data_IF_155741048238
#
_entry.id   IF_155741048238
#
_cell.length_a   1.000
_cell.length_b   1.000
_cell.length_c   1.000
_cell.angle_alpha   90.00
_cell.angle_beta   90.00
_cell.angle_gamma   90.00
#
_symmetry.space_group_name_H-M   'P 1'
#
loop_
_entity.id
_entity.type
_entity.pdbx_description
1 polymer ?
#
# COMPACT_ATOMS: atom_id res chain seq x y z
N UNK A 1 9.22 -0.35 4.62
CA UNK A 1 7.76 -1.53 5.57
C UNK A 1 6.59 0.02 5.24
N UNK A 2 5.65 -0.80 5.18
CA UNK A 2 4.50 0.36 5.20
C UNK A 2 4.72 0.95 6.98
N UNK A 3 4.88 2.03 6.75
CA UNK A 3 4.55 2.98 8.49
C UNK A 3 3.08 2.36 8.61
N UNK A 4 3.09 1.96 10.11
CA UNK A 4 1.56 1.69 10.68
C UNK A 4 1.66 2.39 11.99
N UNK A 5 0.70 3.41 11.58
CA UNK A 5 0.28 4.05 13.07
C UNK A 5 -0.79 3.19 13.91
N UNK A 6 -1.62 3.04 14.88
CA UNK A 6 -2.17 2.29 15.56
C UNK A 6 -3.13 3.73 16.22
N UNK A 7 -4.44 3.87 16.05
CA UNK A 7 -5.51 4.85 16.55
C UNK A 7 -6.56 3.82 17.28
N UNK A 8 -6.90 4.72 18.10
CA UNK A 8 -8.04 4.01 19.19
C UNK A 8 -8.49 3.05 18.58
N UNK A 9 -9.35 3.20 17.04
CA UNK A 9 -10.24 2.32 16.64
C UNK A 9 -9.84 2.07 15.37
N UNK A 10 -8.65 2.64 14.99
CA UNK A 10 -8.37 2.08 13.34
C UNK A 10 -6.51 2.13 13.08
N UNK A 11 -5.84 1.47 12.04
CA UNK A 11 -5.08 1.27 12.12
C UNK A 11 -4.73 2.57 10.57
N UNK A 12 -3.35 3.23 10.69
CA UNK A 12 -3.48 4.11 9.83
C UNK A 12 -2.12 3.35 9.17
N UNK A 13 -2.45 2.94 7.71
CA UNK A 13 -1.23 1.98 6.92
C UNK A 13 -0.72 3.07 6.02
N UNK A 14 0.75 3.61 6.21
CA UNK A 14 1.34 4.66 5.43
C UNK A 14 2.20 3.46 4.42
N UNK A 15 1.93 3.54 3.41
CA UNK A 15 2.42 2.72 2.58
C UNK A 15 3.81 3.56 1.04
N UNK A 16 4.77 3.40 1.51
CA UNK A 16 6.14 4.66 0.99
C UNK A 16 6.61 3.76 0.10
N UNK A 17 7.19 4.18 -0.79
CA UNK A 17 7.48 3.60 -1.99
C UNK A 17 8.92 5.28 -2.45
N UNK A 18 10.22 4.56 -2.83
CA UNK A 18 10.69 5.58 -3.48
C UNK A 18 10.75 6.51 -4.56
N UNK A 19 10.83 7.50 -4.72
CA UNK A 19 9.92 8.87 -5.93
C UNK A 19 10.53 8.34 -7.11
N UNK A 20 11.99 7.64 -7.78
CA UNK A 20 11.95 7.15 -8.68
C UNK A 20 11.75 5.47 -9.39
N UNK A 21 11.62 4.75 -7.97
CA UNK A 21 11.32 3.44 -8.30
C UNK A 21 9.88 2.95 -7.62
N UNK A 22 8.85 2.32 -8.56
CA UNK A 22 8.94 2.09 -9.92
C UNK A 22 8.68 3.35 -10.28
N UNK A 23 9.34 4.20 -11.95
CA UNK A 23 8.80 5.39 -12.77
C UNK A 23 7.14 5.26 -12.96
N UNK A 24 6.57 6.51 -13.04
CA UNK A 24 5.43 6.14 -13.23
C UNK A 24 4.16 7.02 -11.48
N UNK A 25 2.95 7.00 -12.15
CA UNK A 25 1.96 6.33 -11.13
C UNK A 25 1.79 4.96 -10.43
N UNK A 26 1.81 5.00 -9.32
CA UNK A 26 1.44 3.63 -8.51
C UNK A 26 0.15 3.78 -7.77
N UNK A 27 -0.89 3.09 -7.91
CA UNK A 27 -1.93 2.51 -7.11
C UNK A 27 -1.56 1.50 -6.17
N UNK A 28 -1.98 1.80 -5.32
CA UNK A 28 -2.33 0.39 -4.31
C UNK A 28 -3.39 -0.27 -4.02
N UNK A 29 -4.04 -1.50 -4.11
CA UNK A 29 -4.85 -2.34 -4.57
C UNK A 29 -5.04 -3.29 -3.78
N UNK A 30 -6.05 -3.81 -3.06
CA UNK A 30 -6.79 -4.70 -2.42
C UNK A 30 -7.76 -5.28 -1.74
N UNK A 31 -7.79 -5.84 -1.33
CA UNK A 31 -9.13 -6.45 -0.20
C UNK A 31 -10.49 -4.84 0.25
N UNK A 32 -9.62 -3.87 0.82
CA UNK A 32 -9.82 -2.98 1.21
C UNK A 32 -10.49 -2.10 0.25
N UNK A 33 -10.43 -1.83 -0.85
CA UNK A 33 -10.95 -1.27 -2.26
C UNK A 33 -11.28 -2.21 -3.01
N UNK A 34 -11.82 -3.45 -2.78
CA UNK A 34 -12.21 -4.17 -3.81
C UNK A 34 -11.46 -4.33 -4.97
N UNK A 35 -10.20 -4.31 -4.49
CA UNK A 35 -8.75 -4.45 -6.01
C UNK A 35 -9.23 -3.79 -7.34
N UNK A 36 -9.84 -2.17 -6.46
CA UNK A 36 -10.08 -1.28 -7.85
C UNK A 36 -9.28 -0.31 -7.92
N UNK A 37 -7.96 -0.23 -9.36
CA UNK A 37 -7.07 0.44 -9.45
C UNK A 37 -7.37 2.03 -9.69
N UNK A 38 -6.59 2.93 -9.14
CA UNK A 38 -6.60 4.36 -8.94
C UNK A 38 -7.28 4.68 -7.62
N UNK A 39 -7.96 4.01 -6.99
CA UNK A 39 -8.34 4.71 -5.14
C UNK A 39 -7.49 4.85 -4.43
N UNK A 40 -6.63 4.49 -4.53
CA UNK A 40 -5.35 4.84 -3.26
C UNK A 40 -4.61 5.04 -4.51
N UNK A 41 -3.97 6.17 -4.39
CA UNK A 41 -2.34 6.57 -5.49
C UNK A 41 -1.54 7.05 -4.53
N UNK A 42 -0.45 6.11 -4.73
CA UNK A 42 0.96 6.71 -4.06
C UNK A 42 1.51 8.56 -4.60
N UNK A 43 1.20 9.06 -4.07
CA UNK A 43 1.18 10.43 -4.89
C UNK A 43 3.19 11.05 -3.80
N UNK A 44 3.55 11.92 -4.60
CA UNK A 44 4.77 12.77 -4.27
C UNK A 44 4.50 13.49 -2.81
N UNK A 45 5.28 13.14 -1.89
CA UNK A 45 5.58 14.02 -0.28
C UNK A 45 6.92 15.18 -1.10
N UNK A 46 7.00 15.71 0.30
CA UNK A 46 7.87 16.85 0.37
C UNK A 46 9.29 16.48 0.59
N UNK A 47 8.99 14.64 1.66
CA UNK A 47 10.40 14.20 1.59
C UNK A 47 11.28 13.29 0.44
N UNK A 48 11.13 13.95 -0.58
CA UNK A 48 11.79 13.23 -2.28
C UNK A 48 10.84 11.44 -1.68
N UNK A 49 10.57 11.36 -1.22
CA UNK A 49 9.30 9.77 -1.80
C UNK A 49 7.79 9.72 -2.06
N UNK A 50 7.66 9.06 -2.68
CA UNK A 50 5.72 9.03 -2.56
C UNK A 50 5.03 8.03 -1.26
N UNK A 51 3.78 8.57 -1.15
CA UNK A 51 3.50 7.60 -0.18
C UNK A 51 1.66 7.81 -0.16
N UNK A 52 0.73 6.63 0.02
CA UNK A 52 -0.65 6.98 0.27
C UNK A 52 -0.96 6.43 1.75
N UNK A 53 -1.91 7.11 2.65
CA UNK A 53 -2.54 6.40 3.78
C UNK A 53 -3.57 5.75 3.75
N UNK A 54 -3.96 4.67 4.08
CA UNK A 54 -5.03 3.63 4.23
C UNK A 54 -5.55 3.91 5.44
N UNK A 55 -6.48 4.05 5.93
CA UNK A 55 -7.17 4.03 7.46
C UNK A 55 -8.06 2.58 7.44
N UNK A 56 -7.81 1.72 8.41
CA UNK A 56 -8.27 0.44 8.45
C UNK A 56 -8.75 -0.03 9.74
N UNK A 57 -9.94 -0.49 10.08
CA UNK A 57 -10.06 -1.06 11.42
C UNK A 57 -8.89 -2.01 11.92
N UNK A 58 -8.52 -1.73 13.26
CA UNK A 58 -7.20 -2.98 14.02
C UNK A 58 -7.64 -4.26 13.71
N UNK A 59 -6.46 -4.76 14.04
CA UNK A 59 -7.20 -6.22 13.90
C UNK A 59 -7.45 -6.99 12.78
N UNK A 60 -7.21 -6.44 12.14
CA UNK A 60 -7.50 -7.05 10.15
C UNK A 60 -6.44 -7.48 9.50
N UNK A 61 -6.73 -8.92 8.74
CA UNK A 61 -5.46 -9.12 7.77
C UNK A 61 -6.35 -8.91 6.20
N UNK A 62 -5.44 -8.00 5.74
CA UNK A 62 -5.78 -7.42 4.46
C UNK A 62 -4.95 -8.04 3.09
N UNK A 63 -5.28 -8.66 1.76
CA UNK A 63 -4.51 -8.87 0.82
C UNK A 63 -4.51 -7.87 -0.12
N UNK A 64 -3.35 -7.31 -0.82
CA UNK A 64 -2.88 -5.84 -1.49
C UNK A 64 -1.59 -5.78 -2.23
N UNK A 65 -2.11 -5.52 -3.16
CA UNK A 65 -0.84 -5.18 -4.71
C UNK A 65 -0.46 -4.10 -4.65
N UNK A 66 0.64 -3.79 -5.35
CA UNK A 66 0.94 -2.36 -6.20
C UNK A 66 0.45 -2.44 -7.99
N UNK A 67 0.27 -2.03 -8.00
CA UNK A 67 -0.09 -1.68 -9.49
C UNK A 67 0.71 -0.21 -9.85
N UNK A 68 2.01 0.00 -10.57
CA UNK A 68 2.40 0.87 -11.17
C UNK A 68 2.10 0.84 -12.57
N UNK A 69 2.79 2.05 -13.79
CA UNK A 69 2.52 2.35 -14.85
C UNK A 69 3.00 1.07 -15.78
N UNK A 70 2.12 0.86 -16.73
CA UNK A 70 2.14 -0.14 -17.74
C UNK A 70 1.37 -1.23 -17.51
N UNK A 71 0.84 -1.62 -16.46
CA UNK A 71 -0.16 -2.55 -15.64
C UNK A 71 1.50 -3.75 -15.32
N UNK A 72 2.16 -2.91 -14.49
CA UNK A 72 3.33 -3.66 -14.02
C UNK A 72 2.63 -3.79 -12.06
N UNK A 73 2.29 -5.30 -12.22
CA UNK A 73 1.97 -5.44 -10.90
C UNK A 73 3.72 -6.24 -9.62
N UNK A 74 3.32 -5.39 -8.91
CA UNK A 74 4.70 -5.68 -7.61
C UNK A 74 4.22 -5.60 -6.32
N UNK A 75 4.86 -6.68 -5.44
CA UNK A 75 4.41 -6.61 -4.01
C UNK A 75 5.67 -5.76 -3.09
N UNK A 76 4.74 -5.61 -2.50
CA UNK A 76 5.77 -5.06 -0.86
C UNK A 76 6.59 -6.09 -0.49
N UNK A 77 8.02 -5.75 -0.45
CA UNK A 77 9.30 -6.61 -0.43
C UNK A 77 9.10 -6.72 1.37
N UNK A 78 8.50 -5.59 1.60
CA UNK A 78 8.30 -5.52 3.61
C UNK A 78 7.49 -5.54 3.82
N UNK A 79 6.28 -6.16 3.45
CA UNK A 79 5.16 -6.86 3.83
C UNK A 79 5.59 -8.18 4.18
N UNK A 80 6.12 -8.56 5.68
CA UNK A 80 6.80 -9.88 6.02
C UNK A 80 6.06 -10.82 5.78
N UNK A 81 4.93 -11.28 5.69
CA UNK A 81 3.84 -11.81 5.65
C UNK A 81 2.93 -11.83 3.80
N UNK A 82 3.20 -13.33 3.05
CA UNK A 82 2.48 -13.14 1.90
C UNK A 82 1.26 -13.90 1.92
N UNK A 83 0.22 -13.38 0.96
CA UNK A 83 -1.22 -14.69 0.78
C UNK A 83 -0.79 -14.95 -0.66
N UNK A 84 -0.39 -16.54 -0.81
CA UNK A 84 -0.18 -16.80 -2.13
C UNK A 84 1.34 -15.20 -2.80
N UNK A 85 0.04 -14.92 -4.18
CA UNK A 85 0.78 -13.93 -5.17
C UNK A 85 0.58 -12.61 -4.18
N UNK A 86 -0.28 -12.33 -3.52
CA UNK A 86 -0.51 -11.00 -2.68
C UNK A 86 0.44 -10.66 -1.36
N UNK A 87 0.64 -9.53 -1.15
CA UNK A 87 0.96 -9.21 0.01
C UNK A 87 0.14 -8.90 1.26
N UNK A 88 0.55 -9.26 2.42
CA UNK A 88 -0.36 -9.14 3.51
C UNK A 88 -0.16 -8.19 4.31
N UNK A 89 -1.23 -6.73 4.82
CA UNK A 89 -1.25 -6.38 5.69
C UNK A 89 -1.78 -6.68 6.90
N UNK A 90 -1.17 -6.41 7.89
CA UNK A 90 -2.08 -6.23 9.17
C UNK A 90 -2.28 -4.73 10.24
N UNK A 91 -3.57 -4.84 9.59
CA UNK A 91 -4.05 -3.16 10.92
C UNK A 91 -4.31 -4.02 12.33
#
# INVERSE_FOLDING_TARGET
MPERTLRKDRTEVAFILPADTPPGQVSVVGDFNGWQPGVHNIAPRKDGKRAVTVERPSESAHSFRYLAAGDYWFNDESAGDRDGINSRLHT
#
